data_IF_663013905670
#
_entry.id   IF_663013905670
#
_cell.length_a   1.000
_cell.length_b   1.000
_cell.length_c   1.000
_cell.angle_alpha   90.00
_cell.angle_beta   90.00
_cell.angle_gamma   90.00
#
_symmetry.space_group_name_H-M   'P 1'
#
loop_
_entity.id
_entity.type
_entity.pdbx_description
1 polymer ?
#
# COMPACT_ATOMS: atom_id res chain seq x y z
N UNK A 1 -25.84 37.16 -58.46
CA UNK A 1 -24.67 37.18 -58.09
C UNK A 1 -25.21 36.14 -56.98
N UNK A 2 -24.71 34.65 -57.23
CA UNK A 2 -25.00 33.85 -55.53
C UNK A 2 -23.43 33.60 -55.18
N UNK A 3 -23.00 34.29 -53.98
CA UNK A 3 -21.68 33.89 -53.04
C UNK A 3 -21.97 32.28 -52.76
N UNK A 4 -20.91 31.80 -53.11
CA UNK A 4 -20.39 30.23 -52.34
C UNK A 4 -19.69 30.54 -50.89
N UNK A 5 -20.19 30.45 -49.93
CA UNK A 5 -19.51 30.79 -49.23
C UNK A 5 -18.57 29.05 -48.33
N UNK A 6 -17.28 29.64 -48.86
CA UNK A 6 -16.13 28.15 -48.64
C UNK A 6 -15.81 28.47 -47.19
N UNK A 7 -16.45 27.37 -46.32
CA UNK A 7 -16.06 26.79 -45.01
C UNK A 7 -14.52 25.99 -44.91
N UNK A 8 -13.70 26.87 -44.36
CA UNK A 8 -12.23 26.58 -44.16
C UNK A 8 -12.34 25.88 -42.82
N UNK A 9 -12.20 24.50 -42.85
CA UNK A 9 -12.13 23.26 -41.44
C UNK A 9 -10.79 23.47 -41.15
N UNK A 10 -10.86 24.62 -40.47
CA UNK A 10 -9.46 24.73 -39.13
C UNK A 10 -9.19 23.31 -38.48
N UNK A 11 -8.23 22.28 -38.58
CA UNK A 11 -7.59 21.26 -37.72
C UNK A 11 -6.72 21.66 -36.72
N UNK A 12 -7.67 22.36 -35.77
CA UNK A 12 -7.22 22.52 -34.31
C UNK A 12 -6.10 21.26 -34.24
N UNK A 13 -5.18 21.35 -33.81
CA UNK A 13 -4.29 20.04 -33.61
C UNK A 13 -4.00 20.23 -32.28
N UNK A 14 -4.93 19.92 -31.26
CA UNK A 14 -5.17 20.25 -29.71
C UNK A 14 -3.46 19.35 -29.41
N UNK A 15 -2.71 20.12 -28.61
CA UNK A 15 -1.07 19.22 -27.79
C UNK A 15 -2.23 18.26 -26.91
N UNK A 16 -1.60 17.08 -27.65
CA UNK A 16 -1.87 15.35 -26.56
C UNK A 16 -0.79 15.61 -25.37
N UNK A 17 -1.69 15.72 -24.57
CA UNK A 17 -1.06 15.96 -22.91
C UNK A 17 -0.60 14.78 -22.80
N UNK A 18 0.61 14.92 -22.67
CA UNK A 18 1.63 13.96 -21.89
C UNK A 18 0.90 13.74 -20.69
N UNK A 19 -0.12 12.40 -20.40
CA UNK A 19 -0.74 12.19 -18.99
C UNK A 19 0.52 11.99 -18.28
N UNK A 20 0.33 12.50 -17.39
CA UNK A 20 1.09 12.47 -16.13
C UNK A 20 1.14 11.18 -15.25
N UNK A 21 1.93 10.73 -15.40
CA UNK A 21 1.95 9.23 -14.54
C UNK A 21 1.74 9.27 -13.08
N UNK A 22 0.89 8.49 -12.37
CA UNK A 22 0.13 8.17 -11.20
C UNK A 22 0.27 6.76 -10.62
N UNK A 23 1.55 6.70 -9.90
CA UNK A 23 1.84 5.59 -9.30
C UNK A 23 1.07 4.55 -8.32
N UNK A 24 -0.37 5.34 -8.20
CA UNK A 24 -1.69 4.26 -7.69
C UNK A 24 -2.27 3.63 -8.89
N UNK A 25 -2.36 4.38 -10.33
CA UNK A 25 -2.62 3.42 -11.50
C UNK A 25 -1.96 2.04 -11.87
N UNK A 26 -0.83 1.97 -10.81
CA UNK A 26 0.28 1.15 -11.10
C UNK A 26 0.65 0.23 -10.17
N UNK A 27 -0.21 0.75 -8.97
CA UNK A 27 0.08 -0.63 -7.64
C UNK A 27 -1.60 -1.02 -7.10
N UNK A 28 -1.50 -1.86 -7.12
CA UNK A 28 -3.00 -2.48 -6.66
C UNK A 28 -2.41 -3.83 -5.20
N UNK A 29 -1.87 -3.35 -4.35
CA UNK A 29 -1.60 -4.12 -2.85
C UNK A 29 -2.60 -5.12 -2.47
N UNK A 30 -4.24 -4.69 -2.51
CA UNK A 30 -4.73 -5.85 -2.30
C UNK A 30 -5.15 -7.17 -2.77
N UNK A 31 -4.20 -7.12 -4.57
CA UNK A 31 -3.98 -8.05 -5.16
C UNK A 31 -3.03 -9.01 -4.75
N UNK A 32 -2.28 -8.49 -3.56
CA UNK A 32 -0.97 -9.29 -3.14
C UNK A 32 -1.79 -10.36 -1.74
N UNK A 33 -3.18 -10.25 -1.69
CA UNK A 33 -3.65 -11.10 -0.52
C UNK A 33 -3.57 -12.98 -0.55
N UNK A 34 -3.84 -13.46 0.75
CA UNK A 34 -3.81 -14.98 0.81
C UNK A 34 -4.44 -15.55 -0.30
N UNK A 35 -4.59 -16.25 -1.12
CA UNK A 35 -4.72 -17.47 -2.21
C UNK A 35 -3.80 -17.38 -3.67
N UNK A 36 -2.72 -16.91 -3.92
CA UNK A 36 -1.92 -16.47 -5.12
C UNK A 36 -0.51 -17.57 -4.52
N UNK A 37 0.12 -18.52 -4.87
CA UNK A 37 1.13 -19.77 -4.88
C UNK A 37 2.32 -18.74 -4.55
N UNK A 38 2.47 -17.11 -4.75
CA UNK A 38 3.63 -16.51 -3.95
C UNK A 38 3.51 -16.04 -2.74
N UNK A 39 4.32 -15.77 -1.84
CA UNK A 39 4.39 -15.16 -0.50
C UNK A 39 3.83 -13.79 -0.59
N UNK A 40 3.04 -13.29 0.31
CA UNK A 40 2.65 -11.68 0.24
C UNK A 40 3.50 -11.04 -0.06
N UNK A 41 4.79 -10.68 0.57
CA UNK A 41 5.77 -10.27 0.39
C UNK A 41 5.95 -9.98 -1.23
N UNK A 42 6.55 -11.43 -1.59
CA UNK A 42 7.25 -11.23 -3.20
C UNK A 42 6.61 -10.71 -3.84
N UNK A 43 4.81 -10.93 -3.82
CA UNK A 43 3.79 -9.56 -4.52
C UNK A 43 4.20 -8.36 -4.31
N UNK A 44 4.56 -8.22 -3.26
CA UNK A 44 4.50 -6.23 -3.43
C UNK A 44 5.72 -6.14 -3.96
N UNK A 45 6.84 -6.58 -3.76
CA UNK A 45 8.43 -6.21 -4.38
C UNK A 45 7.97 -6.41 -5.83
N UNK A 46 7.31 -7.34 -6.57
CA UNK A 46 6.72 -7.44 -8.18
C UNK A 46 5.77 -6.52 -8.73
N UNK A 47 5.17 -5.60 -7.81
CA UNK A 47 4.21 -4.59 -8.13
C UNK A 47 4.97 -3.97 -7.85
N UNK A 48 5.47 -3.20 -6.80
CA UNK A 48 7.05 -2.08 -6.68
C UNK A 48 7.92 -2.32 -8.15
N UNK A 49 8.23 -3.15 -8.15
CA UNK A 49 9.23 -3.17 -9.44
C UNK A 49 8.48 -2.91 -10.74
N UNK A 50 7.84 -3.70 -11.21
CA UNK A 50 6.11 -3.09 -12.03
C UNK A 50 5.91 -1.74 -11.93
N UNK A 51 5.89 -1.08 -11.35
CA UNK A 51 5.75 0.20 -11.22
C UNK A 51 6.91 0.96 -11.58
N UNK A 52 8.04 1.52 -11.06
CA UNK A 52 9.35 1.22 -11.45
C UNK A 52 10.01 1.58 -12.53
N UNK A 53 9.38 0.42 -13.25
CA UNK A 53 9.43 0.18 -14.15
C UNK A 53 8.99 1.21 -15.73
N UNK A 54 7.78 1.55 -15.20
CA UNK A 54 6.87 2.14 -16.38
C UNK A 54 7.38 3.21 -15.79
N UNK A 55 7.64 3.63 -14.39
CA UNK A 55 8.19 5.30 -14.16
C UNK A 55 9.35 6.11 -14.65
N UNK A 56 10.11 4.92 -15.06
CA UNK A 56 11.48 5.00 -15.73
C UNK A 56 11.75 5.75 -17.10
N UNK A 57 10.19 5.03 -17.75
CA UNK A 57 10.15 5.23 -19.17
C UNK A 57 9.73 6.91 -19.61
N UNK A 58 9.42 7.61 -18.51
CA UNK A 58 8.84 8.41 -18.53
C UNK A 58 10.10 10.14 -18.27
N UNK A 59 9.83 11.14 -18.56
CA UNK A 59 11.05 12.52 -18.79
C UNK A 59 11.19 12.75 -16.62
N UNK A 60 10.35 12.16 -16.26
CA UNK A 60 10.05 12.83 -14.42
C UNK A 60 10.64 11.45 -14.05
N UNK A 61 11.47 10.90 -14.43
CA UNK A 61 11.26 8.85 -13.85
C UNK A 61 11.84 8.93 -12.58
N UNK A 62 12.96 9.72 -11.95
CA UNK A 62 13.38 9.91 -10.57
C UNK A 62 12.22 9.81 -9.32
N UNK A 63 11.51 11.10 -9.65
CA UNK A 63 10.29 11.12 -8.17
C UNK A 63 8.71 10.24 -8.87
N UNK A 64 8.65 9.69 -9.98
CA UNK A 64 7.86 9.03 -10.18
C UNK A 64 8.48 7.83 -10.25
N UNK A 65 9.29 7.09 -9.97
CA UNK A 65 9.93 5.88 -9.19
C UNK A 65 9.81 5.75 -7.91
N UNK A 66 10.03 7.10 -7.14
CA UNK A 66 9.91 7.03 -5.72
C UNK A 66 7.99 6.69 -5.05
N UNK A 67 7.65 7.59 -6.13
CA UNK A 67 5.97 7.38 -5.89
C UNK A 67 5.76 5.85 -5.34
N UNK A 68 5.91 4.70 -6.28
CA UNK A 68 5.63 3.54 -6.41
C UNK A 68 5.75 2.86 -4.87
N UNK A 69 6.94 3.38 -4.27
CA UNK A 69 7.16 2.38 -3.07
C UNK A 69 6.41 3.37 -1.92
N UNK A 70 6.07 4.90 -2.37
CA UNK A 70 4.99 5.60 -1.18
C UNK A 70 3.34 5.03 -1.31
N UNK A 71 2.95 4.78 -2.39
CA UNK A 71 1.87 4.40 -2.58
C UNK A 71 1.80 2.88 -2.32
N UNK A 72 2.68 2.34 -2.46
CA UNK A 72 2.56 0.63 -2.14
C UNK A 72 2.60 0.31 -0.64
N UNK A 73 2.77 1.13 0.33
CA UNK A 73 2.80 1.33 1.56
C UNK A 73 1.99 2.13 2.02
N UNK A 74 1.16 3.04 1.50
CA UNK A 74 0.14 3.92 1.98
C UNK A 74 -1.06 2.89 1.65
N UNK A 75 -1.03 2.14 0.35
CA UNK A 75 -2.19 1.18 0.15
C UNK A 75 -2.05 -0.41 1.37
N UNK A 76 -0.81 -0.64 1.81
CA UNK A 76 -0.84 -1.48 2.54
C UNK A 76 -1.28 -1.46 4.07
N UNK A 77 -1.03 0.02 4.46
CA UNK A 77 -1.25 0.59 5.85
C UNK A 77 -3.24 0.71 5.75
N UNK A 78 -3.40 1.22 4.40
CA UNK A 78 -4.87 1.56 4.54
C UNK A 78 -5.55 0.05 4.82
N UNK A 79 -5.47 -1.21 4.47
CA UNK A 79 -5.40 -2.48 4.19
C UNK A 79 -5.72 -2.61 5.79
N UNK A 80 -4.45 -2.30 6.21
CA UNK A 80 -4.23 -3.34 7.90
C UNK A 80 -4.86 -2.20 8.83
N UNK A 81 -5.23 -0.70 8.27
CA UNK A 81 -6.06 -0.41 9.51
C UNK A 81 -7.58 -0.50 8.89
N UNK A 82 -7.85 -1.10 8.22
CA UNK A 82 -8.99 -1.99 7.89
C UNK A 82 -9.67 -2.97 8.90
N UNK A 83 -8.59 -3.89 8.10
CA UNK A 83 -8.45 -5.18 8.78
C UNK A 83 -8.69 -4.89 10.59
N UNK A 84 -7.82 -3.87 11.61
CA UNK A 84 -7.63 -4.38 12.71
C UNK A 84 -8.69 -3.24 12.86
N UNK A 85 -9.64 -2.19 12.26
CA UNK A 85 -10.86 -1.98 13.05
C UNK A 85 -11.79 -3.00 13.42
N UNK A 86 -12.01 -3.82 12.50
CA UNK A 86 -12.85 -4.67 11.91
C UNK A 86 -12.99 -5.71 13.08
N UNK A 87 -11.38 -6.18 13.54
CA UNK A 87 -10.66 -7.30 14.66
C UNK A 87 -10.88 -6.21 16.06
N UNK A 88 -10.74 -4.93 16.07
CA UNK A 88 -11.31 -4.46 17.23
C UNK A 88 -13.05 -4.31 17.80
N UNK A 89 -13.44 -4.09 16.66
CA UNK A 89 -15.09 -4.05 17.12
C UNK A 89 -14.97 -5.14 17.02
N UNK A 90 -15.34 -6.66 16.93
CA UNK A 90 -15.12 -8.02 17.06
C UNK A 90 -14.89 -8.34 18.18
N UNK A 91 -13.19 -7.93 19.24
CA UNK A 91 -12.87 -8.10 20.33
C UNK A 91 -13.74 -7.54 21.23
N UNK A 92 -14.16 -6.82 20.88
CA UNK A 92 -15.04 -5.76 22.03
C UNK A 92 -16.38 -5.91 22.18
N UNK A 93 -16.99 -6.72 21.35
CA UNK A 93 -18.28 -7.41 20.96
C UNK A 93 -17.96 -8.67 22.22
N UNK A 94 -17.51 -9.34 22.01
CA UNK A 94 -17.03 -10.40 22.24
C UNK A 94 -16.62 -10.46 23.96
N UNK A 95 -15.78 -8.87 24.20
CA UNK A 95 -16.04 -8.79 25.22
C UNK A 95 -17.29 -8.61 26.18
N UNK A 96 -18.13 -7.69 25.81
CA UNK A 96 -19.55 -7.06 26.01
C UNK A 96 -20.27 -8.29 26.22
N UNK A 97 -20.31 -9.64 25.07
CA UNK A 97 -21.40 -10.64 24.97
C UNK A 97 -20.85 -11.41 26.56
N UNK A 98 -19.85 -11.43 26.63
CA UNK A 98 -18.99 -12.25 28.10
C UNK A 98 -19.03 -11.05 29.55
N UNK A 99 -19.56 -10.18 29.01
CA UNK A 99 -19.87 -9.00 30.49
C UNK A 99 -18.23 -8.67 31.25
N UNK A 100 -17.44 -8.96 30.08
CA UNK A 100 -16.29 -8.50 30.70
C UNK A 100 -16.16 -6.56 29.97
N UNK A 101 -15.24 -5.65 31.20
CA UNK A 101 -15.03 -4.30 30.92
C UNK A 101 -14.15 -4.26 29.56
N UNK A 102 -14.41 -3.22 28.50
CA UNK A 102 -13.92 -2.96 27.33
C UNK A 102 -12.43 -2.65 27.28
N UNK A 103 -11.79 -3.24 26.61
CA UNK A 103 -10.53 -2.83 26.64
C UNK A 103 -9.41 -3.77 27.81
N UNK A 104 -10.22 -5.00 28.15
CA UNK A 104 -9.68 -5.84 29.35
C UNK A 104 -9.04 -6.75 29.01
N UNK A 105 -9.18 -7.19 27.94
CA UNK A 105 -8.97 -8.82 27.10
C UNK A 105 -8.68 -8.67 26.04
N UNK A 106 -9.62 -9.51 24.99
CA UNK A 106 -9.45 -9.01 23.40
C UNK A 106 -9.13 -8.24 23.10
N UNK A 107 -9.20 -7.36 23.06
CA UNK A 107 -9.09 -6.01 22.61
C UNK A 107 -7.78 -4.89 23.08
N UNK A 108 -7.43 -5.56 24.40
CA UNK A 108 -6.06 -5.12 24.94
C UNK A 108 -5.25 -5.30 24.56
N UNK A 109 -5.11 -7.53 24.17
CA UNK A 109 -4.24 -7.83 23.89
C UNK A 109 -3.64 -7.52 22.09
N UNK A 110 -4.69 -7.20 21.64
CA UNK A 110 -4.74 -6.81 20.01
C UNK A 110 -3.85 -5.49 19.89
N UNK A 111 -4.70 -4.92 20.69
CA UNK A 111 -4.09 -2.94 20.37
C UNK A 111 -2.97 -3.49 21.32
N UNK A 112 -2.20 -3.95 22.04
CA UNK A 112 -0.90 -3.95 23.05
C UNK A 112 0.29 -5.06 21.60
N UNK A 113 -0.54 -5.75 21.30
CA UNK A 113 0.24 -6.82 20.14
C UNK A 113 0.92 -5.49 18.69
N UNK A 114 -0.27 -4.79 18.10
CA UNK A 114 -0.26 -3.74 17.15
C UNK A 114 1.07 -2.88 17.43
N UNK A 115 0.96 -1.91 18.65
CA UNK A 115 1.72 -1.09 18.74
C UNK A 115 3.28 -1.59 18.88
N UNK A 116 3.18 -3.10 19.51
CA UNK A 116 4.74 -3.34 19.62
C UNK A 116 5.03 -3.93 18.02
N UNK A 117 4.34 -4.55 17.31
CA UNK A 117 4.91 -4.81 16.13
C UNK A 117 5.15 -2.90 15.45
N UNK A 118 4.52 -2.21 15.55
CA UNK A 118 4.71 -0.69 14.61
C UNK A 118 6.80 -0.25 15.09
N UNK A 119 6.72 -0.54 16.31
CA UNK A 119 8.07 -0.56 16.86
C UNK A 119 9.15 -1.64 16.05
N UNK A 120 8.32 -3.01 15.71
CA UNK A 120 9.34 -3.70 15.21
C UNK A 120 9.60 -3.69 14.05
N UNK A 121 8.49 -3.36 12.88
CA UNK A 121 8.24 -2.87 11.67
C UNK A 121 9.07 -1.46 11.18
N UNK A 122 9.31 -0.49 12.01
CA UNK A 122 10.20 0.38 11.80
C UNK A 122 11.02 0.50 12.20
N UNK A 123 11.98 -0.04 13.04
CA UNK A 123 13.12 -0.58 13.02
C UNK A 123 13.95 -1.98 12.45
N UNK A 124 13.09 -2.93 11.80
CA UNK A 124 13.22 -3.58 10.82
C UNK A 124 13.88 -2.74 9.42
N UNK A 125 12.89 -1.95 9.35
CA UNK A 125 13.13 -1.00 7.91
C UNK A 125 14.06 -0.36 7.72
N UNK A 126 14.38 -0.09 9.17
CA UNK A 126 15.55 0.77 9.35
C UNK A 126 16.87 0.20 9.49
N UNK A 127 16.87 -0.83 9.77
CA UNK A 127 18.27 -2.13 9.72
C UNK A 127 18.15 -2.31 8.12
N UNK A 128 17.44 -2.40 7.35
CA UNK A 128 17.34 -2.73 5.98
C UNK A 128 18.10 -2.19 5.53
N UNK A 129 17.78 -0.81 5.48
CA UNK A 129 19.04 0.31 4.79
C UNK A 129 20.17 0.75 5.30
N UNK A 130 20.51 0.71 6.72
CA UNK A 130 21.70 1.15 7.90
C UNK A 130 22.42 -0.68 7.07
N UNK A 131 21.87 -1.37 7.32
CA UNK A 131 23.35 -2.67 6.87
C UNK A 131 24.31 -2.44 5.51
N UNK A 132 23.26 -1.73 4.11
CA UNK A 132 23.71 -1.70 3.09
C UNK A 132 25.16 0.05 3.14
N UNK A 133 24.39 0.22 3.87
CA UNK A 133 24.81 1.91 3.66
C UNK A 133 23.86 2.52 2.73
N UNK A 134 22.85 2.07 2.19
CA UNK A 134 21.53 3.44 1.36
C UNK A 134 21.83 4.54 2.31
N UNK A 135 22.80 5.54 1.06
CA UNK A 135 22.58 7.13 1.34
C UNK A 135 21.35 7.58 0.38
N UNK A 136 21.40 7.06 -0.73
CA UNK A 136 20.84 7.64 -1.83
C UNK A 136 19.04 6.63 -2.12
N UNK A 137 17.84 7.26 -2.57
CA UNK A 137 17.02 6.26 -2.28
C UNK A 137 16.13 5.53 -0.79
N UNK A 138 17.30 6.23 0.18
CA UNK A 138 16.82 5.68 1.53
C UNK A 138 15.25 5.37 1.63
N UNK A 139 14.18 6.61 1.55
CA UNK A 139 13.05 6.80 2.36
C UNK A 139 12.19 5.69 1.24
N UNK A 140 12.47 5.53 -0.34
CA UNK A 140 12.09 4.70 -0.61
C UNK A 140 11.71 3.42 -0.35
N UNK A 141 13.46 2.80 -0.21
CA UNK A 141 13.83 1.31 0.59
C UNK A 141 12.93 1.55 1.61
N UNK A 142 12.92 2.16 2.79
CA UNK A 142 12.47 2.22 3.78
C UNK A 142 10.43 1.85 3.56
N UNK A 143 9.96 2.44 2.88
CA UNK A 143 8.56 3.09 2.58
C UNK A 143 8.34 1.26 1.81
N UNK A 144 9.07 0.69 0.93
CA UNK A 144 8.76 -0.49 -0.11
C UNK A 144 9.10 -1.90 0.97
N UNK A 145 10.12 -1.77 2.20
CA UNK A 145 9.53 -2.36 2.91
C UNK A 145 8.82 -2.30 4.10
N UNK A 146 8.19 -1.11 4.34
CA UNK A 146 7.02 -0.60 5.45
C UNK A 146 5.73 -1.56 4.47
N UNK A 147 5.89 -1.11 3.39
CA UNK A 147 4.32 -2.21 2.34
C UNK A 147 4.75 -3.77 2.94
N UNK A 148 5.52 -4.32 2.47
CA UNK A 148 5.83 -5.94 2.81
C UNK A 148 5.71 -6.20 4.10
N UNK A 149 5.94 -5.84 5.09
CA UNK A 149 5.94 -6.56 6.67
C UNK A 149 4.39 -6.12 7.03
N UNK A 150 4.08 -4.61 6.73
CA UNK A 150 2.56 -4.25 6.67
C UNK A 150 1.86 -5.35 5.89
N UNK A 151 2.20 -6.03 5.09
CA UNK A 151 0.92 -6.86 3.98
C UNK A 151 1.38 -8.40 4.35
N UNK A 152 2.34 -8.87 5.21
CA UNK A 152 2.88 -10.07 6.44
C UNK A 152 1.69 -9.72 7.38
N UNK A 153 1.95 -8.66 7.91
CA UNK A 153 1.06 -8.44 9.67
C UNK A 153 -0.34 -8.52 9.27
N UNK A 154 -0.52 -8.39 8.29
CA UNK A 154 -2.42 -8.88 7.56
C UNK A 154 -2.50 -10.58 7.78
N UNK A 155 -1.63 -10.94 7.25
CA UNK A 155 -1.60 -12.28 6.66
C UNK A 155 -1.29 -13.24 7.91
N UNK A 156 -0.66 -12.47 9.14
CA UNK A 156 -0.22 -13.16 10.41
C UNK A 156 -1.67 -12.86 11.41
N UNK A 157 -2.04 -11.57 11.39
CA UNK A 157 -3.56 -11.49 12.45
C UNK A 157 -4.65 -12.26 11.64
N UNK A 158 -4.70 -12.22 10.41
CA UNK A 158 -5.52 -13.33 9.58
C UNK A 158 -5.63 -14.91 9.90
N UNK A 159 -4.24 -15.06 10.05
CA UNK A 159 -3.90 -16.29 10.71
C UNK A 159 -4.25 -16.45 11.80
N UNK A 160 -3.71 -15.98 13.12
CA UNK A 160 -4.23 -15.98 14.32
C UNK A 160 -5.12 -15.82 15.31
N UNK A 161 -6.32 -14.76 14.26
CA UNK A 161 -7.47 -14.11 14.59
C UNK A 161 -8.29 -14.25 13.95
N UNK A 162 -8.50 -14.50 12.16
CA UNK A 162 -9.29 -14.42 11.51
C UNK A 162 -10.74 -15.63 12.03
N UNK A 163 -10.70 -16.33 11.95
CA UNK A 163 -11.50 -17.22 12.15
C UNK A 163 -12.76 -16.66 13.30
N UNK A 164 -12.42 -15.63 14.17
CA UNK A 164 -13.20 -15.06 14.93
C UNK A 164 -13.80 -13.79 14.27
N UNK A 165 -13.26 -13.55 13.15
CA UNK A 165 -14.00 -12.37 12.65
C UNK A 165 -15.18 -11.96 11.51
N UNK A 166 -15.68 -13.49 11.02
CA UNK A 166 -16.53 -14.27 9.92
C UNK A 166 -17.84 -14.10 10.69
#
# INVERSE_FOLDING_TARGET
>A
MKFKILVLTALFSFPASAQDFQAADHIDIKTCSIGGGSSVASCVEEQVSSCRVQANQRADGYFAERACSDVAFEQADGLLNAFYGRAMQTAEEYERGQGLALGTMHSKYLRDSQRAWIDVRDATCELHVTFPDYNSGRDSVVAECKARVTMRRIEELQFEIGEYLD
#
